data_IF_130402702346
#
_entry.id   IF_130402702346
#
_cell.length_a   1.000
_cell.length_b   1.000
_cell.length_c   1.000
_cell.angle_alpha   90.00
_cell.angle_beta   90.00
_cell.angle_gamma   90.00
#
_symmetry.space_group_name_H-M   'P 1'
#
loop_
_entity.id
_entity.type
_entity.pdbx_description
1 polymer ?
#
# COMPACT_ATOMS: atom_id res chain seq x y z
N UNK A 1 -8.31 5.90 -13.82
CA UNK A 1 -7.70 5.35 -12.32
C UNK A 1 -6.27 5.28 -12.54
N UNK A 2 -5.30 6.28 -11.26
CA UNK A 2 -4.28 5.98 -11.44
C UNK A 2 -3.78 4.80 -9.88
N UNK A 3 -2.54 4.20 -9.84
CA UNK A 3 -2.19 2.68 -9.08
C UNK A 3 -1.27 3.93 -8.25
N UNK A 4 -1.60 3.90 -7.05
CA UNK A 4 -1.04 4.25 -5.73
C UNK A 4 -0.07 3.28 -5.40
N UNK A 5 -0.55 1.49 -5.51
CA UNK A 5 0.33 0.72 -4.80
C UNK A 5 0.34 -0.61 -5.48
N UNK A 6 1.50 -0.76 -5.49
CA UNK A 6 2.13 -2.08 -5.92
C UNK A 6 2.14 -3.26 -4.65
N UNK A 7 1.84 -4.31 -5.40
CA UNK A 7 2.06 -5.53 -3.96
C UNK A 7 2.70 -6.62 -4.72
N UNK A 8 3.37 -7.13 -4.34
CA UNK A 8 3.73 -8.38 -4.55
C UNK A 8 4.64 -9.72 -3.19
N UNK A 9 4.85 -10.92 -4.14
CA UNK A 9 5.05 -11.95 -2.90
C UNK A 9 6.59 -11.98 -2.66
N UNK A 10 6.86 -12.18 -1.29
CA UNK A 10 8.12 -12.29 -0.81
C UNK A 10 8.57 -12.71 0.38
N UNK A 11 9.24 -13.79 0.66
CA UNK A 11 9.11 -14.32 1.47
C UNK A 11 8.44 -14.76 2.90
N UNK A 12 7.18 -15.31 1.76
CA UNK A 12 6.14 -15.57 2.97
C UNK A 12 5.39 -14.79 3.31
N UNK A 13 5.35 -13.52 3.16
CA UNK A 13 4.57 -12.00 2.65
C UNK A 13 4.26 -11.08 1.58
N UNK A 14 2.72 -10.71 1.82
CA UNK A 14 2.08 -10.05 0.87
C UNK A 14 3.24 -8.41 1.47
N UNK A 15 3.73 -8.18 0.60
CA UNK A 15 4.32 -6.60 0.13
C UNK A 15 3.48 -5.66 -0.38
N UNK A 16 3.23 -4.35 0.12
CA UNK A 16 2.78 -3.56 -0.05
C UNK A 16 3.66 -2.43 -0.29
N UNK A 17 4.05 -1.87 -1.56
CA UNK A 17 4.53 -0.42 -1.60
C UNK A 17 3.67 0.93 -2.63
N UNK A 18 4.15 1.78 -2.00
CA UNK A 18 3.78 3.66 -2.86
C UNK A 18 4.73 3.07 -3.93
N UNK A 19 3.17 3.55 -5.26
CA UNK A 19 4.37 3.77 -6.57
C UNK A 19 5.00 4.95 -6.66
N UNK A 20 4.52 5.88 -5.64
CA UNK A 20 5.18 7.22 -6.25
C UNK A 20 5.58 7.38 -4.72
N UNK A 21 7.48 8.62 -4.70
CA UNK A 21 7.37 9.12 -3.43
C UNK A 21 7.24 9.84 -3.12
N UNK A 22 6.95 10.37 -2.00
CA UNK A 22 5.90 11.79 -1.07
C UNK A 22 7.27 12.23 -0.32
N UNK A 23 6.73 13.72 0.11
CA UNK A 23 7.16 14.33 0.83
C UNK A 23 7.12 13.60 2.59
N UNK A 24 7.96 13.73 3.69
CA UNK A 24 7.81 13.04 5.05
C UNK A 24 6.32 13.14 5.44
N UNK A 25 5.82 14.21 5.35
CA UNK A 25 4.80 14.65 5.72
C UNK A 25 3.24 13.88 5.67
N UNK A 26 3.64 13.29 3.89
CA UNK A 26 2.38 12.87 3.60
C UNK A 26 2.87 11.17 3.49
N UNK A 27 4.27 11.11 3.63
CA UNK A 27 4.74 9.37 3.83
C UNK A 27 3.93 8.92 5.04
N UNK A 28 4.47 9.89 6.08
CA UNK A 28 3.83 9.57 7.54
C UNK A 28 2.30 9.23 7.55
N UNK A 29 1.84 10.25 6.92
CA UNK A 29 0.21 9.50 7.10
C UNK A 29 -0.19 8.61 6.16
N UNK A 30 0.58 8.36 5.05
CA UNK A 30 0.58 7.21 4.18
C UNK A 30 0.68 5.98 5.45
N UNK A 31 1.79 5.98 6.30
CA UNK A 31 2.11 5.19 6.92
C UNK A 31 1.39 4.71 7.83
N UNK A 32 0.42 5.65 8.62
CA UNK A 32 -0.59 5.41 9.55
C UNK A 32 -1.69 4.40 9.27
N UNK A 33 -2.39 4.84 7.55
CA UNK A 33 -3.20 4.24 6.95
C UNK A 33 -2.45 2.98 6.57
N UNK A 34 -1.10 2.44 6.15
CA UNK A 34 -1.29 1.04 6.64
C UNK A 34 -1.06 0.28 8.01
N UNK A 35 -0.37 1.01 9.06
CA UNK A 35 -0.43 0.79 10.57
C UNK A 35 -2.11 -0.02 10.42
N UNK A 36 -3.08 1.18 10.48
CA UNK A 36 -4.36 0.88 10.54
C UNK A 36 -4.77 -0.43 10.13
N UNK A 37 -4.26 -0.86 9.12
CA UNK A 37 -5.10 -1.99 8.04
C UNK A 37 -4.05 -3.42 8.89
N UNK A 38 -3.06 -3.39 9.80
CA UNK A 38 -2.31 -4.10 10.08
C UNK A 38 -1.21 -4.90 9.52
N UNK A 39 -0.98 -3.76 8.91
CA UNK A 39 0.46 -4.29 7.92
C UNK A 39 1.80 -3.84 8.76
N UNK A 40 2.42 -4.37 9.14
CA UNK A 40 4.12 -4.54 9.65
C UNK A 40 4.91 -3.40 8.62
N UNK A 41 4.65 -1.63 8.65
CA UNK A 41 5.27 -0.65 8.01
C UNK A 41 6.53 0.34 8.35
N UNK A 42 6.93 0.57 7.10
CA UNK A 42 8.24 1.26 7.16
C UNK A 42 7.92 2.62 6.42
N UNK A 43 8.49 3.75 6.58
CA UNK A 43 9.02 4.61 5.77
C UNK A 43 10.31 4.60 5.16
N UNK A 44 10.60 4.40 4.15
CA UNK A 44 12.12 4.36 3.43
C UNK A 44 12.23 5.54 2.34
N UNK A 45 13.21 6.32 2.70
CA UNK A 45 14.29 7.34 2.14
C UNK A 45 14.65 7.03 0.87
N UNK A 46 14.31 7.72 -0.02
CA UNK A 46 14.72 6.93 -1.89
C UNK A 46 15.60 8.85 -2.10
N UNK A 47 15.51 9.67 -2.55
CA UNK A 47 16.27 10.55 -2.81
C UNK A 47 15.44 12.33 -2.75
N UNK A 48 16.08 13.18 -2.36
CA UNK A 48 15.84 13.92 -2.44
C UNK A 48 14.45 14.58 -1.45
N UNK A 49 14.52 14.34 0.03
CA UNK A 49 13.79 14.15 1.27
C UNK A 49 12.33 13.58 0.23
N UNK A 50 12.32 12.53 -0.44
CA UNK A 50 10.98 12.07 -1.01
C UNK A 50 11.29 10.91 -0.10
N UNK A 51 9.98 10.13 0.15
CA UNK A 51 9.92 8.55 0.96
C UNK A 51 9.32 8.14 -0.10
N UNK A 52 9.38 6.50 -0.01
CA UNK A 52 8.38 5.81 -0.22
C UNK A 52 7.83 4.81 1.04
N UNK A 53 6.64 4.45 1.18
CA UNK A 53 6.01 3.91 2.13
C UNK A 53 5.92 2.20 2.01
N UNK A 54 6.48 1.38 2.73
CA UNK A 54 6.49 -0.04 2.38
C UNK A 54 5.56 -0.93 3.40
N UNK A 55 4.96 -1.93 3.13
CA UNK A 55 3.72 -2.30 4.57
C UNK A 55 3.50 -3.98 4.03
N UNK A 56 4.16 -4.60 5.34
CA UNK A 56 4.31 -6.18 4.96
C UNK A 56 3.35 -7.05 5.83
N UNK A 57 2.25 -7.55 5.12
CA UNK A 57 1.31 -8.62 6.05
C UNK A 57 1.95 -10.15 5.49
N UNK A 58 2.22 -10.83 7.05
CA UNK A 58 2.72 -11.85 6.41
C UNK A 58 1.76 -13.09 6.43
N UNK A 59 1.61 -13.93 5.96
CA UNK A 59 0.50 -14.91 5.32
C UNK A 59 1.57 -16.27 5.67
N UNK A 60 0.33 -16.98 5.99
CA UNK A 60 0.99 -18.62 6.18
C UNK A 60 0.60 -19.24 4.72
N UNK A 61 1.33 -19.24 3.67
CA UNK A 61 0.97 -19.79 2.59
C UNK A 61 2.36 -19.87 2.22
N UNK A 62 2.37 -21.48 2.30
CA UNK A 62 3.42 -22.09 1.55
C UNK A 62 3.18 -22.52 -0.05
N UNK A 63 3.89 -21.52 -1.11
CA UNK A 63 3.63 -21.86 -2.64
C UNK A 63 3.95 -23.78 -2.55
N UNK A 64 4.96 -24.82 -1.95
CA UNK A 64 5.31 -25.32 -2.55
C UNK A 64 4.10 -26.57 -2.11
N UNK A 65 3.07 -26.39 -1.10
CA UNK A 65 2.28 -27.14 -0.58
C UNK A 65 1.44 -26.77 -1.46
N UNK A 66 0.52 -27.88 -2.30
CA UNK A 66 -0.76 -27.70 -3.05
C UNK A 66 -1.92 -27.60 -1.75
N UNK A 67 -2.11 -26.43 -1.69
CA UNK A 67 -2.72 -25.95 -0.66
C UNK A 67 -4.27 -25.06 -1.25
N UNK A 68 -5.17 -25.13 -2.34
CA UNK A 68 -5.67 -24.52 -3.29
C UNK A 68 -6.97 -23.44 -2.30
N UNK A 69 -7.13 -23.96 -1.21
CA UNK A 69 -8.12 -23.42 -0.32
C UNK A 69 -7.39 -21.78 0.38
N UNK A 70 -6.36 -22.43 0.70
CA UNK A 70 -5.19 -20.99 0.98
C UNK A 70 -4.54 -20.05 0.02
N UNK A 71 -4.98 -20.32 -1.10
CA UNK A 71 -4.18 -19.56 -2.18
C UNK A 71 -5.48 -18.51 -3.09
N UNK A 72 -6.76 -18.90 -2.94
CA UNK A 72 -7.64 -18.32 -2.90
C UNK A 72 -8.02 -17.46 -1.79
N UNK A 73 -7.69 -17.68 -0.59
CA UNK A 73 -7.73 -16.84 0.69
C UNK A 73 -6.61 -15.79 0.89
N UNK A 74 -5.75 -15.99 0.24
CA UNK A 74 -4.36 -15.34 -0.20
C UNK A 74 -4.99 -14.45 -1.26
N UNK A 75 -5.16 -14.65 -2.17
CA UNK A 75 -5.55 -13.51 -3.20
C UNK A 75 -6.70 -13.31 -2.95
N UNK A 76 -7.51 -13.30 -2.12
CA UNK A 76 -8.82 -12.48 -1.39
C UNK A 76 -8.43 -10.88 -0.19
N UNK A 77 -7.36 -12.12 0.52
CA UNK A 77 -6.42 -10.91 1.42
C UNK A 77 -5.71 -10.00 0.66
N UNK A 78 -5.14 -10.19 -0.54
CA UNK A 78 -4.56 -9.54 -1.34
C UNK A 78 -4.88 -7.92 -2.10
N UNK A 79 -6.01 -8.40 -2.54
CA UNK A 79 -7.05 -7.42 -3.39
C UNK A 79 -7.55 -7.35 -2.55
N UNK A 80 -8.30 -7.65 -1.63
CA UNK A 80 -8.82 -6.64 0.02
C UNK A 80 -7.90 -5.25 0.19
N UNK A 81 -6.82 -5.99 0.70
CA UNK A 81 -5.56 -4.96 1.17
C UNK A 81 -5.42 -4.13 0.60
N UNK A 82 -5.04 -4.44 -1.27
CA UNK A 82 -4.37 -3.02 -2.18
C UNK A 82 -6.15 -2.50 -1.73
N UNK A 83 -7.21 -2.48 -2.26
CA UNK A 83 -8.43 -1.69 -2.59
C UNK A 83 -8.11 -0.79 -1.56
N UNK A 84 -8.34 -1.29 0.20
CA UNK A 84 -8.60 -0.52 1.23
C UNK A 84 -7.32 0.50 0.79
N UNK A 85 -6.55 0.63 0.73
CA UNK A 85 -5.05 1.12 0.26
C UNK A 85 -5.19 1.86 -0.48
N UNK A 86 -5.77 1.67 -1.70
CA UNK A 86 -5.66 2.44 -3.22
C UNK A 86 -7.28 3.60 -2.70
N UNK A 87 -7.99 3.30 -2.02
CA UNK A 87 -9.50 4.16 -1.56
C UNK A 87 -8.33 5.12 -0.71
N UNK A 88 -8.06 4.66 0.38
CA UNK A 88 -7.61 5.40 1.46
C UNK A 88 -6.38 6.45 0.86
N UNK A 89 -5.51 6.27 0.14
CA UNK A 89 -4.33 7.04 -0.05
C UNK A 89 -5.70 8.05 -1.54
N UNK A 90 -6.10 7.84 -2.37
CA UNK A 90 -6.89 8.79 -3.21
C UNK A 90 -7.14 9.42 -2.43
N UNK A 91 -7.86 9.23 -1.32
CA UNK A 91 -8.63 10.55 -0.33
C UNK A 91 -7.13 11.27 -0.19
N UNK A 92 -6.50 10.95 0.46
CA UNK A 92 -5.00 11.59 0.60
C UNK A 92 -4.21 12.49 -0.22
N UNK A 93 -4.30 12.00 -1.20
CA UNK A 93 -3.05 12.29 -2.42
C UNK A 93 -4.27 13.12 -3.57
N UNK A 94 -5.65 12.87 -3.65
CA UNK A 94 -6.31 13.89 -4.16
C UNK A 94 -6.68 15.41 -3.44
N UNK A 95 -5.73 16.25 -2.74
CA UNK A 95 -6.31 17.24 -2.38
C UNK A 95 -7.10 18.29 -3.54
N UNK A 96 -7.82 19.15 -3.28
CA UNK A 96 -8.60 20.03 -4.20
C UNK A 96 -8.43 20.97 -5.42
N UNK A 97 -7.13 20.58 -6.28
CA UNK A 97 -6.79 21.83 -6.60
C UNK A 97 -7.89 22.10 -8.16
N UNK A 98 -9.07 21.63 -8.22
CA UNK A 98 -9.52 21.74 -9.56
C UNK A 98 -10.94 22.47 -8.96
N UNK A 99 -10.92 23.10 -8.22
CA UNK A 99 -12.15 24.46 -7.66
C UNK A 99 -11.73 25.79 -7.21
N UNK A 100 -10.91 26.10 -8.09
CA UNK A 100 -10.55 27.40 -8.05
C UNK A 100 -9.80 28.26 -9.27
N UNK A 101 -10.64 28.08 -10.27
CA UNK A 101 -10.17 29.09 -11.81
C UNK A 101 -11.86 29.24 -12.53
N UNK A 102 -12.41 30.02 -12.49
CA UNK A 102 -13.40 30.25 -13.19
C UNK A 102 -14.07 31.66 -12.02
N UNK A 103 -13.43 32.76 -11.67
CA UNK A 103 -13.76 34.31 -11.51
C UNK A 103 -13.49 35.17 -12.54
#
# INVERSE_FOLDING_TARGET
MKKHIECHYKDGALVFCTTENYPYQTASKILDVFNVLGLVSAVREKSNNLFNVVGKLHVNYDPFLKQENKWNELLSQLVRTKSMLENDLTSLTEDPKDQISSF
#
